data_IF_153650301094
#
_entry.id   IF_153650301094
#
_cell.length_a   1.000
_cell.length_b   1.000
_cell.length_c   1.000
_cell.angle_alpha   90.00
_cell.angle_beta   90.00
_cell.angle_gamma   90.00
#
_symmetry.space_group_name_H-M   'P 1'
#
loop_
_entity.id
_entity.type
_entity.pdbx_description
1 polymer ?
#
# COMPACT_ATOMS: atom_id res chain seq x y z
N UNK A 1 10.73 -27.20 0.21
CA UNK A 1 9.64 -26.10 -0.42
C UNK A 1 9.55 -25.13 -1.40
N UNK A 2 10.07 -25.13 -2.61
CA UNK A 2 9.84 -24.01 -3.59
C UNK A 2 8.97 -24.78 -4.87
N UNK A 3 9.00 -26.08 -4.62
CA UNK A 3 7.90 -26.73 -5.35
C UNK A 3 6.80 -26.73 -5.41
N UNK A 4 6.56 -26.05 -4.26
CA UNK A 4 4.85 -25.91 -3.66
C UNK A 4 4.91 -24.23 -3.32
N UNK A 5 5.85 -23.95 -3.10
CA UNK A 5 5.25 -22.83 -2.45
C UNK A 5 5.84 -20.98 -3.57
N UNK A 6 6.54 -22.13 -4.46
CA UNK A 6 7.37 -20.58 -5.34
C UNK A 6 8.51 -20.61 -4.88
N UNK A 7 9.89 -19.80 -6.05
CA UNK A 7 11.13 -19.89 -5.61
C UNK A 7 11.20 -18.87 -4.45
N UNK A 8 12.77 -19.21 -3.84
CA UNK A 8 13.12 -18.11 -2.65
C UNK A 8 14.34 -17.25 -3.52
N UNK A 9 14.64 -16.49 -2.92
CA UNK A 9 16.40 -16.03 -3.55
C UNK A 9 17.31 -16.39 -2.91
N UNK A 10 17.43 -17.13 -1.58
CA UNK A 10 18.97 -17.49 -0.78
C UNK A 10 19.44 -16.71 -0.70
N UNK A 11 20.44 -17.20 0.34
CA UNK A 11 21.61 -16.71 0.38
C UNK A 11 22.64 -16.48 -0.40
N UNK A 12 22.72 -17.10 -1.52
CA UNK A 12 23.97 -16.96 -2.43
C UNK A 12 23.72 -16.51 -3.05
N UNK A 13 22.11 -15.79 -3.35
CA UNK A 13 21.59 -14.73 -4.66
C UNK A 13 21.63 -13.53 -4.11
N UNK A 14 21.33 -13.36 -2.67
CA UNK A 14 20.85 -12.28 -2.54
C UNK A 14 22.09 -10.83 -2.41
N UNK A 15 23.34 -11.23 -2.10
CA UNK A 15 24.18 -10.00 -2.10
C UNK A 15 24.27 -9.67 -3.26
N UNK A 16 24.55 -10.10 -4.30
CA UNK A 16 24.29 -9.36 -5.74
C UNK A 16 23.15 -8.62 -6.00
N UNK A 17 21.79 -9.37 -5.89
CA UNK A 17 20.55 -9.13 -6.39
C UNK A 17 20.41 -7.63 -5.63
N UNK A 18 20.28 -7.81 -3.98
CA UNK A 18 20.05 -6.79 -3.91
C UNK A 18 21.19 -5.49 -2.81
N UNK A 19 22.47 -6.09 -3.20
CA UNK A 19 23.12 -4.80 -3.10
C UNK A 19 23.76 -4.90 -1.54
N UNK A 20 23.49 -6.03 -0.87
CA UNK A 20 23.98 -6.26 1.10
C UNK A 20 24.96 -7.00 0.60
N UNK A 21 26.23 -6.68 1.61
CA UNK A 21 27.46 -7.48 1.75
C UNK A 21 27.28 -8.83 2.75
N UNK A 22 26.50 -9.30 3.74
CA UNK A 22 25.90 -10.49 3.57
C UNK A 22 24.58 -10.79 3.73
N UNK A 23 24.64 -12.20 3.30
CA UNK A 23 23.21 -12.67 3.76
C UNK A 23 22.75 -14.09 4.46
N UNK A 24 22.34 -14.20 5.73
CA UNK A 24 21.77 -15.35 6.51
C UNK A 24 20.78 -15.86 6.75
N UNK A 25 20.44 -17.20 6.52
CA UNK A 25 19.20 -17.61 6.98
C UNK A 25 18.45 -17.16 8.00
N UNK A 26 17.06 -17.11 7.65
CA UNK A 26 15.89 -16.35 8.67
C UNK A 26 15.60 -17.23 9.81
N UNK A 27 16.38 -18.70 9.74
CA UNK A 27 16.16 -19.65 11.03
C UNK A 27 16.86 -19.67 12.14
N UNK A 28 18.14 -19.05 11.65
CA UNK A 28 19.06 -18.61 12.35
C UNK A 28 19.57 -17.45 12.82
N UNK A 29 18.13 -16.48 12.61
CA UNK A 29 18.20 -15.19 13.28
C UNK A 29 18.61 -14.99 14.53
N UNK A 30 18.39 -15.85 15.68
CA UNK A 30 17.88 -15.99 17.34
C UNK A 30 19.51 -16.24 17.41
N UNK A 31 20.57 -17.02 16.62
CA UNK A 31 21.60 -17.48 16.86
C UNK A 31 22.44 -16.63 16.05
N UNK A 32 22.41 -15.74 15.22
CA UNK A 32 23.07 -14.39 14.99
C UNK A 32 22.91 -13.44 15.38
N UNK A 33 21.27 -12.62 15.57
CA UNK A 33 21.51 -11.53 15.90
C UNK A 33 21.72 -10.89 16.56
N UNK A 34 22.09 -11.41 18.39
CA UNK A 34 22.69 -10.87 19.41
C UNK A 34 24.16 -11.09 19.04
N UNK A 35 24.70 -11.88 18.43
CA UNK A 35 25.90 -11.95 17.96
C UNK A 35 26.47 -10.21 17.20
N UNK A 36 25.34 -9.92 16.28
CA UNK A 36 25.99 -8.52 15.71
C UNK A 36 25.77 -7.15 16.20
N UNK A 37 24.40 -7.31 17.69
CA UNK A 37 24.52 -6.08 18.71
C UNK A 37 25.10 -6.26 19.46
N UNK A 38 26.06 -7.13 19.86
CA UNK A 38 26.92 -7.38 20.85
C UNK A 38 27.87 -6.43 20.47
N UNK A 39 27.96 -5.67 21.86
CA UNK A 39 28.81 -4.19 21.90
C UNK A 39 28.75 -3.16 21.33
N UNK A 40 27.47 -2.39 20.91
CA UNK A 40 26.71 -1.72 20.27
C UNK A 40 26.45 -0.94 21.60
N UNK A 41 26.38 -0.12 20.93
CA UNK A 41 25.72 1.50 21.70
C UNK A 41 24.10 1.69 21.66
N UNK A 42 23.96 1.85 20.39
CA UNK A 42 22.34 1.49 20.12
C UNK A 42 21.62 0.84 18.93
N UNK A 43 20.33 0.46 19.38
CA UNK A 43 19.96 -0.02 18.02
C UNK A 43 18.15 0.37 17.51
N UNK A 44 18.28 0.89 16.82
CA UNK A 44 16.84 1.18 15.76
C UNK A 44 16.36 0.17 15.82
N UNK A 45 15.33 0.23 15.96
CA UNK A 45 13.83 -0.74 15.70
C UNK A 45 12.24 -0.31 16.40
N UNK A 46 11.53 -0.71 15.37
CA UNK A 46 10.71 -0.12 15.59
C UNK A 46 9.62 -1.08 16.19
N UNK A 47 9.82 -0.69 17.41
CA UNK A 47 8.74 -1.33 19.07
C UNK A 47 7.25 -1.60 18.58
N UNK A 48 6.81 -2.74 18.71
CA UNK A 48 5.60 -2.59 18.60
C UNK A 48 5.02 -2.90 16.92
N UNK A 49 5.31 -2.64 16.52
CA UNK A 49 5.12 -2.84 15.04
C UNK A 49 4.63 -4.04 14.43
N UNK A 50 5.47 -5.03 14.73
CA UNK A 50 5.29 -6.62 14.63
C UNK A 50 5.55 -7.38 16.00
N UNK A 51 4.62 -8.15 16.61
CA UNK A 51 4.81 -9.03 17.60
C UNK A 51 5.92 -9.62 17.72
N UNK A 52 6.07 -10.56 16.62
CA UNK A 52 6.86 -11.63 15.85
C UNK A 52 8.81 -10.80 16.15
N UNK A 53 8.63 -9.88 15.66
CA UNK A 53 9.87 -8.78 15.68
C UNK A 53 9.95 -8.12 16.97
N UNK A 54 9.63 -7.93 17.97
CA UNK A 54 9.34 -7.47 19.53
C UNK A 54 10.47 -8.89 20.01
N UNK A 55 9.52 -9.81 19.68
CA UNK A 55 10.27 -11.24 20.86
C UNK A 55 11.50 -11.67 19.47
N UNK A 56 12.03 -11.46 19.16
CA UNK A 56 13.23 -11.88 18.19
C UNK A 56 13.80 -10.43 18.54
N UNK A 57 13.71 -9.13 18.69
CA UNK A 57 14.70 -7.99 19.02
C UNK A 57 14.91 -8.45 21.15
N UNK A 58 14.04 -8.83 21.49
CA UNK A 58 13.76 -8.86 22.80
C UNK A 58 14.59 -10.43 23.22
N UNK A 59 14.39 -11.37 22.68
CA UNK A 59 15.47 -12.32 23.12
C UNK A 59 16.54 -11.90 23.09
N UNK A 60 16.94 -11.46 21.77
CA UNK A 60 18.49 -11.06 21.51
C UNK A 60 18.96 -10.04 22.97
N UNK A 61 18.61 -9.56 22.84
CA UNK A 61 19.16 -8.36 23.88
C UNK A 61 19.17 -8.92 25.29
N UNK A 62 17.77 -9.89 25.79
CA UNK A 62 17.95 -10.30 26.70
C UNK A 62 19.38 -11.44 27.29
N UNK A 63 19.24 -12.03 26.22
CA UNK A 63 20.65 -12.64 25.87
C UNK A 63 22.43 -12.00 26.14
N UNK A 64 22.28 -11.23 25.36
CA UNK A 64 23.50 -10.00 26.13
C UNK A 64 23.57 -9.66 27.21
N UNK A 65 22.51 -8.91 27.91
CA UNK A 65 22.04 -8.28 29.17
C UNK A 65 22.28 -9.73 30.24
N UNK A 66 22.20 -10.85 30.18
CA UNK A 66 22.66 -12.13 31.29
C UNK A 66 23.86 -12.62 30.40
N UNK A 67 24.52 -12.41 29.46
CA UNK A 67 25.69 -12.94 28.92
C UNK A 67 27.22 -12.22 29.29
N UNK A 68 27.21 -11.52 30.27
CA UNK A 68 28.02 -10.63 30.94
C UNK A 68 29.61 -12.10 31.22
N UNK A 69 29.28 -13.15 31.67
CA UNK A 69 30.68 -13.94 32.21
C UNK A 69 31.14 -14.65 30.06
N UNK A 70 29.84 -13.99 29.40
CA UNK A 70 30.56 -14.68 28.25
C UNK A 70 31.06 -13.76 27.18
N UNK A 71 31.89 -12.59 27.87
CA UNK A 71 32.11 -10.99 27.40
C UNK A 71 30.44 -10.41 26.36
N UNK A 72 29.33 -10.23 26.71
CA UNK A 72 28.37 -10.35 25.96
C UNK A 72 28.07 -8.70 26.86
N UNK A 73 27.86 -7.86 25.57
CA UNK A 73 27.09 -6.70 26.07
C UNK A 73 26.14 -6.03 25.05
N UNK A 74 24.69 -5.42 25.87
CA UNK A 74 23.57 -5.17 25.21
C UNK A 74 23.93 -3.64 25.32
N UNK A 75 23.29 -2.94 24.00
CA UNK A 75 23.50 -1.43 23.51
C UNK A 75 21.89 -1.13 24.73
N UNK A 76 22.26 -0.19 25.55
CA UNK A 76 21.66 0.73 26.45
C UNK A 76 20.45 1.71 25.77
N UNK A 77 20.96 1.96 24.68
CA UNK A 77 20.05 3.25 24.04
C UNK A 77 19.08 2.48 22.46
N UNK A 78 17.47 2.03 22.78
CA UNK A 78 16.93 1.39 21.88
C UNK A 78 16.18 2.94 20.87
N UNK A 79 16.63 3.22 19.89
CA UNK A 79 16.01 4.56 18.86
C UNK A 79 14.68 4.19 18.35
N UNK A 80 13.90 4.80 17.81
CA UNK A 80 12.51 4.31 17.19
C UNK A 80 13.12 5.06 15.63
N UNK A 81 12.97 4.04 14.51
CA UNK A 81 13.33 4.58 13.50
C UNK A 81 12.74 5.42 12.78
N UNK A 82 11.30 5.16 13.00
CA UNK A 82 10.03 5.35 11.65
C UNK A 82 9.90 7.01 11.99
N UNK A 83 10.13 7.92 12.91
CA UNK A 83 9.52 9.42 12.71
C UNK A 83 11.17 9.74 11.45
N UNK A 84 12.32 9.36 11.71
CA UNK A 84 13.11 9.08 10.35
C UNK A 84 12.81 8.93 9.31
N UNK A 85 12.75 7.85 9.50
CA UNK A 85 12.37 6.97 7.71
C UNK A 85 10.90 7.65 6.98
N UNK A 86 9.71 8.07 7.92
CA UNK A 86 8.70 8.99 7.57
C UNK A 86 9.09 9.78 7.01
N UNK A 87 9.76 11.08 7.59
CA UNK A 87 10.27 12.24 7.00
C UNK A 87 11.00 11.91 5.86
N UNK A 88 11.98 10.77 5.90
CA UNK A 88 12.56 10.43 4.35
C UNK A 88 11.59 10.12 3.46
N UNK A 89 10.91 9.25 3.66
CA UNK A 89 9.92 8.95 2.77
C UNK A 89 8.85 9.97 2.25
N UNK A 90 8.88 11.32 3.04
CA UNK A 90 7.81 12.37 2.82
C UNK A 90 7.95 13.26 1.53
N UNK A 91 9.79 12.97 1.20
CA UNK A 91 10.36 13.99 0.18
C UNK A 91 10.79 12.74 -1.28
N UNK A 92 10.36 12.78 -1.96
CA UNK A 92 10.08 12.01 -2.83
C UNK A 92 11.41 12.04 -4.01
N UNK A 93 11.99 11.04 -4.34
CA UNK A 93 13.76 11.49 -5.44
C UNK A 93 12.41 11.64 -7.00
N UNK A 94 13.54 12.02 -7.57
CA UNK A 94 12.98 12.23 -9.40
C UNK A 94 11.83 10.71 -9.72
N UNK A 95 13.54 9.42 -9.18
CA UNK A 95 12.53 8.27 -9.60
C UNK A 95 11.32 7.94 -8.71
N UNK A 96 10.91 8.27 -7.84
CA UNK A 96 10.10 7.96 -7.36
C UNK A 96 8.93 8.98 -7.54
N UNK A 97 8.65 9.98 -8.25
CA UNK A 97 7.78 11.12 -9.08
C UNK A 97 7.66 10.75 -10.36
N UNK A 98 8.52 10.04 -10.86
CA UNK A 98 7.97 9.05 -12.00
C UNK A 98 7.04 7.95 -12.03
N UNK A 99 7.41 7.00 -10.89
CA UNK A 99 6.79 5.75 -10.58
C UNK A 99 5.21 6.32 -10.17
N UNK A 100 5.22 7.45 -9.36
CA UNK A 100 3.78 7.77 -8.68
C UNK A 100 3.05 8.46 -10.28
N UNK A 101 3.61 9.15 -10.94
CA UNK A 101 3.48 9.82 -12.20
C UNK A 101 2.38 8.74 -12.88
N UNK A 102 3.46 7.77 -13.03
CA UNK A 102 2.75 6.44 -13.84
C UNK A 102 1.48 5.69 -13.04
N UNK A 103 1.28 5.34 -11.83
CA UNK A 103 0.54 4.99 -10.76
C UNK A 103 -1.00 6.06 -11.40
N UNK A 104 -0.73 6.96 -11.24
CA UNK A 104 -1.27 8.24 -11.57
C UNK A 104 -2.18 8.13 -12.73
N UNK A 105 -1.20 8.06 -13.68
CA UNK A 105 -1.66 7.89 -15.39
C UNK A 105 -2.53 6.66 -15.66
N UNK A 106 -1.61 5.15 -14.54
CA UNK A 106 -2.33 4.41 -14.83
C UNK A 106 -4.10 3.95 -14.47
N UNK A 107 -4.33 4.97 -13.08
CA UNK A 107 -5.43 5.46 -12.57
C UNK A 107 -6.17 5.91 -13.21
N UNK A 108 -5.93 7.05 -13.72
CA UNK A 108 -6.85 7.94 -14.60
C UNK A 108 -7.28 7.40 -16.05
N UNK A 109 -6.46 6.12 -16.56
CA UNK A 109 -7.14 5.55 -17.47
C UNK A 109 -8.11 4.65 -17.09
N UNK A 110 -8.14 3.98 -15.50
CA UNK A 110 -9.18 3.29 -15.17
C UNK A 110 -10.41 4.46 -14.79
N UNK A 111 -10.09 4.94 -14.57
CA UNK A 111 -11.56 6.31 -14.33
C UNK A 111 -12.11 6.24 -15.57
N UNK A 112 -11.67 6.65 -16.67
CA UNK A 112 -11.61 7.44 -17.94
C UNK A 112 -12.70 5.87 -18.55
N UNK A 113 -12.17 4.89 -18.20
CA UNK A 113 -12.58 3.52 -18.98
C UNK A 113 -13.78 3.16 -17.90
N UNK A 114 -14.27 3.67 -16.73
CA UNK A 114 -15.05 3.05 -15.75
C UNK A 114 -16.53 3.98 -15.98
N UNK A 115 -16.44 5.79 -16.59
CA UNK A 115 -17.21 6.32 -17.00
C UNK A 115 -17.25 5.71 -18.68
N UNK A 116 -16.89 5.25 -19.60
CA UNK A 116 -17.05 5.00 -20.95
C UNK A 116 -17.93 3.78 -20.98
N UNK A 117 -17.52 2.30 -20.01
CA UNK A 117 -18.44 1.46 -19.42
C UNK A 117 -19.54 1.59 -19.12
N UNK A 118 -19.73 2.53 -18.06
CA UNK A 118 -20.86 2.52 -16.95
C UNK A 118 -22.13 3.06 -17.93
N UNK A 119 -23.22 1.85 -17.63
CA UNK A 119 -24.61 2.03 -17.84
C UNK A 119 -25.84 1.93 -17.04
N UNK A 120 -26.81 2.37 -16.72
CA UNK A 120 -28.05 2.12 -16.18
C UNK A 120 -27.88 0.53 -16.18
N UNK A 121 -28.70 0.06 -15.00
CA UNK A 121 -28.75 -1.42 -15.07
C UNK A 121 -27.64 -2.03 -14.34
N UNK A 122 -26.52 -1.81 -15.01
CA UNK A 122 -25.33 -2.55 -14.35
C UNK A 122 -25.45 -2.36 -12.66
N UNK A 123 -24.42 -3.40 -12.05
CA UNK A 123 -24.31 -2.74 -10.58
C UNK A 123 -23.02 -2.57 -10.04
N UNK A 124 -22.79 -1.73 -9.50
CA UNK A 124 -21.57 -1.34 -9.21
C UNK A 124 -20.20 -2.27 -8.98
N UNK A 125 -19.99 -3.35 -8.39
CA UNK A 125 -19.03 -3.95 -8.60
C UNK A 125 -18.58 -4.54 -10.29
N UNK A 126 -19.73 -4.42 -10.98
CA UNK A 126 -18.98 -4.23 -12.73
C UNK A 126 -18.11 -2.91 -13.04
N UNK A 127 -17.93 -1.52 -12.67
CA UNK A 127 -17.14 -0.95 -12.47
C UNK A 127 -16.12 -1.09 -11.78
N UNK A 128 -16.01 -1.11 -10.63
CA UNK A 128 -14.71 -1.87 -9.76
C UNK A 128 -13.87 -3.14 -10.70
N UNK A 129 -14.85 -3.67 -11.23
CA UNK A 129 -14.17 -5.13 -11.88
C UNK A 129 -13.43 -4.64 -13.41
N UNK A 130 -13.88 -3.58 -14.13
CA UNK A 130 -13.19 -2.46 -14.84
C UNK A 130 -12.07 -1.89 -14.60
N UNK A 131 -12.03 -1.15 -13.45
CA UNK A 131 -11.29 -0.32 -12.73
C UNK A 131 -9.83 -1.20 -12.66
N UNK A 132 -10.14 -3.15 -12.00
CA UNK A 132 -9.23 -3.66 -11.61
C UNK A 132 -8.88 -4.18 -12.75
N UNK A 133 -9.41 -5.01 -13.94
CA UNK A 133 -9.01 -5.04 -14.94
C UNK A 133 -7.77 -4.12 -15.70
N UNK A 134 -8.41 -2.57 -15.68
CA UNK A 134 -7.54 -1.94 -16.58
C UNK A 134 -6.06 -1.33 -15.79
N UNK A 135 -6.05 -1.60 -14.15
CA UNK A 135 -4.61 -1.28 -13.40
C UNK A 135 -4.02 -2.83 -14.10
N UNK A 136 -4.90 -4.17 -13.73
CA UNK A 136 -3.85 -4.94 -14.33
C UNK A 136 -3.18 -5.18 -15.28
N UNK A 137 -3.71 -4.06 -16.53
CA UNK A 137 -3.18 -4.37 -18.34
C UNK A 137 -1.96 -3.80 -18.36
N UNK A 138 -1.85 -2.87 -17.24
CA UNK A 138 -0.54 -1.94 -17.17
C UNK A 138 0.50 -2.48 -15.90
N UNK A 139 0.46 -3.72 -15.69
CA UNK A 139 1.28 -4.06 -14.85
C UNK A 139 0.72 -3.74 -13.34
N UNK A 140 0.17 -2.92 -12.56
CA UNK A 140 -0.32 -2.69 -11.47
C UNK A 140 -1.33 -3.75 -10.84
N UNK A 141 -0.96 -4.70 -10.24
CA UNK A 141 -1.71 -6.07 -9.99
C UNK A 141 -3.06 -6.16 -8.98
N UNK A 142 -2.87 -5.27 -7.94
CA UNK A 142 -3.53 -4.68 -6.52
C UNK A 142 -4.01 -3.29 -6.70
N UNK A 143 -4.96 -2.74 -6.01
CA UNK A 143 -5.48 -1.63 -6.22
C UNK A 143 -4.91 -1.29 -5.21
N UNK A 144 -4.15 0.11 -4.05
CA UNK A 144 -3.50 0.50 -2.90
C UNK A 144 -4.55 0.75 -1.91
N UNK A 145 -5.73 0.52 -2.37
CA UNK A 145 -7.01 0.75 -0.78
C UNK A 145 -8.08 -0.11 -1.76
N UNK A 146 -9.08 -0.60 -1.00
CA UNK A 146 -10.94 -1.13 -1.45
C UNK A 146 -10.93 -0.30 -2.32
N UNK A 147 -11.85 -0.47 -3.11
CA UNK A 147 -12.43 0.15 -4.53
C UNK A 147 -13.68 0.70 -3.78
N UNK A 148 -13.89 1.90 -3.90
CA UNK A 148 -15.01 2.31 -3.79
C UNK A 148 -15.99 2.58 -4.89
N UNK A 149 -16.96 2.10 -5.00
CA UNK A 149 -18.12 2.43 -6.21
C UNK A 149 -19.69 3.17 -5.45
N UNK A 150 -20.02 3.94 -4.85
CA UNK A 150 -20.57 4.41 -4.55
C UNK A 150 -22.36 4.59 -5.46
N UNK A 151 -23.25 4.38 -5.91
CA UNK A 151 -24.19 5.01 -6.76
C UNK A 151 -25.28 5.41 -6.04
N UNK A 152 -25.72 7.05 -6.25
CA UNK A 152 -27.00 7.38 -5.69
C UNK A 152 -26.96 8.02 -4.43
N UNK A 153 -27.45 7.46 -3.06
CA UNK A 153 -27.05 7.41 -1.71
C UNK A 153 -25.82 6.85 -1.33
N UNK A 154 -25.49 5.84 -1.45
CA UNK A 154 -24.41 5.07 -1.47
C UNK A 154 -23.29 6.42 -1.51
N UNK A 155 -22.83 7.06 -2.73
CA UNK A 155 -21.86 8.10 -2.63
C UNK A 155 -21.87 9.30 -1.65
N UNK A 156 -22.84 8.90 -0.55
CA UNK A 156 -23.00 9.71 0.53
C UNK A 156 -22.12 8.74 1.80
N UNK A 157 -21.47 7.72 1.61
CA UNK A 157 -20.94 6.67 2.48
C UNK A 157 -18.91 6.84 2.38
N UNK A 158 -18.64 7.59 2.90
CA UNK A 158 -16.99 7.52 2.84
C UNK A 158 -16.15 6.75 2.73
N UNK A 159 -16.37 5.43 3.39
CA UNK A 159 -15.71 4.15 3.08
C UNK A 159 -16.36 2.63 2.32
N UNK A 160 -18.00 3.66 1.64
CA UNK A 160 -18.09 1.87 1.01
C UNK A 160 -17.97 1.18 0.13
N UNK A 161 -17.60 0.10 0.48
CA UNK A 161 -17.27 -0.93 -0.09
C UNK A 161 -18.13 -2.28 -0.09
N UNK A 162 -18.99 -2.06 -0.18
CA UNK A 162 -20.37 -3.39 -0.39
C UNK A 162 -20.21 -3.42 -2.09
N UNK A 163 -20.38 -2.46 -2.77
CA UNK A 163 -20.48 -1.77 -4.15
C UNK A 163 -21.50 -3.26 -4.58
N UNK A 164 -22.98 -3.06 -4.03
CA UNK A 164 -23.57 -4.20 -4.25
C UNK A 164 -25.00 -3.72 -5.08
N UNK A 165 -25.40 -2.34 -5.24
CA UNK A 165 -26.08 -1.95 -5.43
C UNK A 165 -26.41 -1.52 -7.25
N UNK A 166 -27.78 -1.96 -7.33
CA UNK A 166 -27.98 -1.06 -9.30
C UNK A 166 -27.70 -0.21 -9.64
N UNK A 167 -26.80 0.27 -10.20
CA UNK A 167 -26.76 1.41 -10.76
C UNK A 167 -27.87 2.49 -11.80
N UNK A 168 -28.88 3.10 -11.14
CA UNK A 168 -29.98 3.77 -11.23
C UNK A 168 -29.91 4.92 -12.58
N UNK A 169 -30.74 4.80 -13.14
CA UNK A 169 -30.77 5.70 -14.53
C UNK A 169 -31.02 7.23 -13.65
N UNK A 170 -30.82 8.50 -13.64
CA UNK A 170 -30.95 9.72 -12.98
C UNK A 170 -29.79 9.70 -11.66
N UNK A 171 -29.24 8.33 -11.34
CA UNK A 171 -28.34 8.60 -10.32
C UNK A 171 -27.23 9.49 -10.35
N UNK A 172 -26.01 10.00 -10.06
CA UNK A 172 -24.59 9.67 -9.74
C UNK A 172 -24.07 8.44 -9.46
N UNK A 173 -23.03 8.16 -9.55
CA UNK A 173 -21.77 7.43 -8.87
C UNK A 173 -20.49 7.78 -8.89
N UNK A 174 -20.19 7.92 -7.26
CA UNK A 174 -18.86 8.44 -6.97
C UNK A 174 -18.25 6.77 -6.97
N UNK A 175 -16.94 7.07 -7.91
CA UNK A 175 -15.63 6.08 -7.85
C UNK A 175 -14.73 6.61 -7.08
N UNK A 176 -13.97 5.67 -5.91
CA UNK A 176 -13.25 6.22 -5.43
C UNK A 176 -11.76 5.09 -5.97
N UNK A 177 -11.02 5.15 -6.86
CA UNK A 177 -9.93 3.81 -6.47
C UNK A 177 -8.55 4.39 -7.49
N UNK A 178 -7.91 3.50 -6.64
CA UNK A 178 -6.57 3.86 -6.99
C UNK A 178 -5.72 2.90 -6.92
N UNK A 179 -4.74 2.79 -7.66
CA UNK A 179 -3.42 1.25 -8.05
C UNK A 179 -2.45 1.46 -7.12
N UNK A 180 -1.95 -0.27 -6.55
CA UNK A 180 -0.78 0.28 -6.08
C UNK A 180 0.52 -0.21 -7.42
N UNK A 181 1.05 0.45 -7.58
CA UNK A 181 2.42 0.24 -9.03
C UNK A 181 3.59 0.73 -8.30
N UNK A 182 4.44 -0.35 -8.33
CA UNK A 182 5.85 -0.85 -7.51
C UNK A 182 5.80 -0.50 -6.36
N UNK A 183 4.80 -0.74 -5.49
CA UNK A 183 4.56 -0.41 -3.86
C UNK A 183 3.88 1.30 -4.17
N UNK A 184 4.12 1.96 -4.80
CA UNK A 184 3.17 3.52 -4.85
C UNK A 184 1.57 3.46 -5.24
N UNK A 185 1.13 4.44 -4.57
CA UNK A 185 -0.36 4.10 -4.77
C UNK A 185 -0.69 5.44 -6.17
N UNK A 186 -1.32 5.14 -6.66
CA UNK A 186 -2.27 6.40 -7.23
C UNK A 186 -3.62 6.13 -6.71
N UNK A 187 -3.94 7.66 -6.50
CA UNK A 187 -5.32 7.96 -5.61
C UNK A 187 -6.28 8.78 -6.34
N UNK A 188 -7.54 8.57 -7.07
CA UNK A 188 -8.34 9.48 -7.63
C UNK A 188 -9.54 8.96 -7.10
N UNK A 189 -10.99 10.24 -6.92
CA UNK A 189 -12.23 10.21 -7.14
C UNK A 189 -12.72 10.71 -8.25
N UNK A 190 -13.57 9.97 -8.33
CA UNK A 190 -14.57 11.03 -9.52
C UNK A 190 -15.83 10.62 -9.41
N UNK A 191 -16.94 11.56 -9.81
CA UNK A 191 -18.39 11.51 -9.23
C UNK A 191 -18.94 11.81 -10.72
N UNK A 192 -19.90 11.04 -11.29
CA UNK A 192 -19.99 11.50 -12.92
C UNK A 192 -21.89 10.84 -13.17
N UNK A 193 -22.55 11.32 -13.35
CA UNK A 193 -23.89 10.84 -14.15
C UNK A 193 -23.81 9.19 -14.74
N UNK A 194 -25.05 8.30 -14.45
CA UNK A 194 -24.59 6.72 -14.81
C UNK A 194 -25.61 6.97 -16.28
N UNK A 195 -26.17 7.47 -16.31
CA UNK A 195 -26.96 7.77 -17.41
C UNK A 195 -25.83 8.98 -18.23
N UNK A 196 -25.11 9.60 -18.19
CA UNK A 196 -24.14 9.75 -18.55
C UNK A 196 -24.46 11.90 -18.95
N UNK A 197 -25.76 12.30 -18.11
CA UNK A 197 -25.75 13.54 -18.34
C UNK A 197 -26.42 14.07 -17.11
N UNK A 198 -25.80 15.11 -16.08
CA UNK A 198 -26.19 15.61 -15.32
C UNK A 198 -27.19 15.93 -14.99
N UNK A 199 -28.10 16.46 -14.04
CA UNK A 199 -29.48 17.06 -13.91
C UNK A 199 -28.91 18.47 -13.16
N UNK A 200 -30.23 19.49 -12.79
CA UNK A 200 -28.74 20.71 -12.76
C UNK A 200 -28.89 20.80 -11.45
N UNK A 201 -30.02 19.85 -10.42
CA UNK A 201 -29.43 19.96 -9.25
C UNK A 201 -27.76 19.32 -8.64
N UNK A 202 -28.06 18.31 -9.17
CA UNK A 202 -26.50 17.80 -9.63
C UNK A 202 -25.36 18.36 -10.21
N UNK A 203 -25.56 19.43 -11.19
CA UNK A 203 -24.44 20.18 -11.70
C UNK A 203 -24.49 21.29 -10.66
N UNK A 204 -25.48 21.68 -10.13
CA UNK A 204 -25.23 22.53 -8.97
C UNK A 204 -24.23 22.29 -7.83
N UNK A 205 -24.40 21.27 -7.39
CA UNK A 205 -23.78 20.84 -6.81
C UNK A 205 -21.89 20.13 -7.20
N UNK A 206 -21.82 19.57 -7.87
CA UNK A 206 -20.39 19.54 -8.49
C UNK A 206 -19.82 20.38 -9.18
N UNK A 207 -20.47 21.47 -9.67
CA UNK A 207 -19.69 22.57 -10.03
C UNK A 207 -19.36 23.59 -8.42
N UNK A 208 -19.43 23.55 -7.49
CA UNK A 208 -19.44 23.88 -5.91
C UNK A 208 -17.77 23.06 -5.56
N UNK A 209 -17.75 21.62 -5.90
CA UNK A 209 -17.03 20.92 -5.30
C UNK A 209 -15.28 21.02 -6.63
N UNK A 210 -16.12 20.92 -7.57
CA UNK A 210 -15.40 21.45 -8.86
C UNK A 210 -13.95 22.55 -8.63
N UNK A 211 -15.07 23.98 -8.38
CA UNK A 211 -14.00 24.75 -7.99
C UNK A 211 -13.64 25.10 -6.23
N UNK A 212 -13.80 24.19 -5.26
CA UNK A 212 -12.54 24.43 -4.40
C UNK A 212 -11.54 22.77 -4.53
N UNK A 213 -11.41 22.00 -5.58
CA UNK A 213 -10.31 21.65 -6.36
C UNK A 213 -8.98 22.57 -7.15
#
# INVERSE_FOLDING_TARGET
AEIWFGRRLGQDAAPEKLGVDRALAFSEINQQLYQLLNGLDVVYHAQGEYAYADEIVNSALEKLRKGSRQNLTAPATMIDWRPMVHEMRLFKSPEEIAVLRRAGEITALAHTRAMEKCRPGMFEYHLEGEIHHEFNRHGARYPSYNTIVGSGENGCILHYTENECELRDGDLVLIDAGCEYKGYAGDITRTFPVNGKFTQAQREIYDIVLESL
#
